data_IF_952906061071
#
_entry.id   IF_952906061071
#
_cell.length_a   1.000
_cell.length_b   1.000
_cell.length_c   1.000
_cell.angle_alpha   90.00
_cell.angle_beta   90.00
_cell.angle_gamma   90.00
#
_symmetry.space_group_name_H-M   'P 1'
#
loop_
_entity.id
_entity.type
_entity.pdbx_description
1 polymer ?
#
# COMPACT_ATOMS: atom_id res chain seq x y z
N UNK A 1 3.89 -16.13 -7.64
CA UNK A 1 3.14 -16.35 -6.91
C UNK A 1 2.12 -14.71 -6.52
N UNK A 2 2.43 -13.92 -6.90
CA UNK A 2 2.31 -12.36 -6.07
C UNK A 2 0.32 -12.28 -6.71
N UNK A 3 0.44 -12.62 -8.10
CA UNK A 3 -1.29 -12.31 -8.28
C UNK A 3 -2.28 -13.43 -8.00
N UNK A 4 -1.86 -14.69 -7.53
CA UNK A 4 -2.82 -15.40 -6.87
C UNK A 4 -2.50 -15.40 -5.37
N UNK A 5 -2.03 -14.72 -5.01
CA UNK A 5 -1.22 -13.86 -3.02
C UNK A 5 -3.10 -12.78 -3.74
N UNK A 6 -2.67 -11.65 -4.44
CA UNK A 6 -3.25 -10.39 -4.51
C UNK A 6 -4.75 -10.82 -4.81
N UNK A 7 -5.14 -12.23 -5.29
CA UNK A 7 -6.60 -12.21 -5.41
C UNK A 7 -7.03 -13.05 -4.01
N UNK A 8 -6.19 -13.54 -3.07
CA UNK A 8 -6.62 -14.32 -1.49
C UNK A 8 -6.43 -12.75 -1.21
N UNK A 9 -5.57 -11.84 -0.85
CA UNK A 9 -6.29 -10.67 -0.04
C UNK A 9 -7.13 -10.07 -0.37
N UNK A 10 -7.76 -9.84 -1.57
CA UNK A 10 -9.15 -8.83 -2.03
C UNK A 10 -9.79 -10.23 -1.54
N UNK A 11 -9.99 -10.96 -1.26
CA UNK A 11 -11.06 -12.31 -1.33
C UNK A 11 -11.39 -11.89 -0.25
N UNK A 12 -10.48 -12.09 0.74
CA UNK A 12 -10.34 -12.07 2.13
C UNK A 12 -10.71 -10.66 2.83
N UNK A 13 -10.77 -9.50 2.55
CA UNK A 13 -11.40 -7.60 2.52
C UNK A 13 -12.75 -8.11 2.24
N UNK A 14 -12.84 -9.11 1.14
CA UNK A 14 -14.90 -9.31 0.89
C UNK A 14 -15.44 -7.89 1.00
N UNK A 15 -16.40 -8.13 1.88
CA UNK A 15 -17.37 -6.62 1.83
C UNK A 15 -17.03 -5.40 1.65
N UNK A 16 -15.50 -5.37 2.62
CA UNK A 16 -15.03 -4.04 3.00
C UNK A 16 -14.68 -3.69 1.64
N UNK A 17 -14.40 -4.30 0.47
CA UNK A 17 -13.72 -3.54 -0.50
C UNK A 17 -15.08 -3.69 -2.06
N UNK A 18 -16.22 -3.95 -1.61
CA UNK A 18 -17.45 -4.16 -2.82
C UNK A 18 -17.44 -2.67 -3.39
N UNK A 19 -18.24 -1.67 -2.37
CA UNK A 19 -18.22 -0.63 -3.33
C UNK A 19 -17.04 -0.05 -3.32
N UNK A 20 -15.56 -0.10 -3.55
CA UNK A 20 -14.90 0.53 -4.16
C UNK A 20 -14.83 -0.18 -5.19
N UNK A 21 -14.84 -1.26 -5.43
CA UNK A 21 -14.54 -2.15 -6.90
C UNK A 21 -16.05 -2.02 -7.81
N UNK A 22 -16.85 -1.72 -6.64
CA UNK A 22 -18.42 -0.85 -7.98
C UNK A 22 -17.64 0.58 -8.21
N UNK A 23 -17.01 1.53 -7.69
CA UNK A 23 -16.76 2.02 -8.20
C UNK A 23 -15.65 2.75 -9.29
N UNK A 24 -14.80 1.39 -9.01
CA UNK A 24 -13.92 1.08 -10.06
C UNK A 24 -14.45 0.74 -11.39
N UNK A 25 -15.22 -0.20 -11.83
CA UNK A 25 -16.03 -0.86 -12.82
C UNK A 25 -16.54 0.74 -13.25
N UNK A 26 -17.62 1.36 -12.62
CA UNK A 26 -18.01 2.59 -12.55
C UNK A 26 -16.93 3.35 -13.60
N UNK A 27 -15.74 3.49 -12.93
CA UNK A 27 -14.60 4.64 -13.44
C UNK A 27 -14.10 4.26 -14.71
N UNK A 28 -13.82 2.32 -15.32
CA UNK A 28 -13.51 1.90 -16.49
C UNK A 28 -14.78 2.01 -17.37
N UNK A 29 -16.24 2.09 -17.16
CA UNK A 29 -16.73 2.29 -18.02
C UNK A 29 -17.53 3.42 -18.20
N UNK A 30 -16.77 4.50 -17.35
CA UNK A 30 -16.77 5.96 -18.17
C UNK A 30 -15.87 6.39 -18.78
N UNK A 31 -14.90 5.49 -18.94
CA UNK A 31 -14.01 5.41 -19.57
C UNK A 31 -14.11 4.87 -21.08
N UNK A 32 -14.88 4.28 -21.23
CA UNK A 32 -15.01 3.45 -22.76
C UNK A 32 -14.26 1.83 -22.51
N UNK A 33 -13.56 1.72 -20.97
CA UNK A 33 -12.71 0.57 -21.21
C UNK A 33 -13.37 -1.00 -20.94
N UNK A 34 -14.78 -0.77 -20.10
CA UNK A 34 -15.47 -1.98 -19.36
C UNK A 34 -16.45 -1.47 -19.78
N UNK A 35 -17.10 -3.17 -20.61
CA UNK A 35 -18.75 -3.48 -20.68
C UNK A 35 -18.44 -4.66 -19.61
N UNK A 36 -19.19 -4.38 -18.77
CA UNK A 36 -19.74 -5.55 -17.65
C UNK A 36 -20.21 -6.99 -17.86
N UNK A 37 -21.47 -6.50 -18.68
CA UNK A 37 -22.37 -7.97 -19.43
C UNK A 37 -21.02 -8.77 -20.46
N UNK A 38 -20.06 -7.92 -21.24
CA UNK A 38 -19.13 -8.86 -22.04
C UNK A 38 -18.02 -9.42 -20.73
N UNK A 39 -17.71 -9.10 -20.29
CA UNK A 39 -17.02 -9.70 -19.04
C UNK A 39 -17.24 -10.62 -17.98
N UNK A 40 -18.81 -10.40 -18.00
CA UNK A 40 -19.79 -10.94 -17.06
C UNK A 40 -19.20 -10.77 -15.67
N UNK A 41 -19.47 -9.41 -15.32
CA UNK A 41 -19.14 -8.26 -14.36
C UNK A 41 -20.91 -8.48 -13.92
N UNK A 42 -20.81 -8.11 -12.24
CA UNK A 42 -22.06 -8.11 -11.79
C UNK A 42 -22.45 -6.10 -11.98
N UNK A 43 -23.73 -6.43 -12.51
CA UNK A 43 -24.47 -4.50 -12.84
C UNK A 43 -24.32 -4.46 -11.23
N UNK A 44 -23.90 -2.31 -11.38
CA UNK A 44 -24.76 -1.55 -10.48
C UNK A 44 -25.72 -2.13 -9.06
N UNK A 45 -26.59 -2.54 -9.70
CA UNK A 45 -28.22 -3.19 -9.02
C UNK A 45 -27.56 -4.26 -8.18
N UNK A 46 -27.01 -5.56 -9.19
CA UNK A 46 -26.97 -6.72 -8.75
C UNK A 46 -26.10 -6.90 -7.33
N UNK A 47 -24.85 -5.35 -7.54
CA UNK A 47 -23.77 -5.57 -6.36
C UNK A 47 -24.43 -5.20 -5.29
N UNK A 48 -25.88 -3.93 -5.41
CA UNK A 48 -26.06 -3.56 -3.76
C UNK A 48 -26.91 -4.71 -3.23
N UNK A 49 -27.94 -5.42 -4.49
CA UNK A 49 -28.27 -6.80 -3.41
C UNK A 49 -27.49 -8.16 -2.93
N UNK A 50 -26.67 -8.12 -3.36
CA UNK A 50 -25.25 -8.61 -2.91
C UNK A 50 -24.74 -8.06 -1.69
N UNK A 51 -24.37 -6.72 -1.97
CA UNK A 51 -23.77 -6.43 -0.53
C UNK A 51 -24.80 -6.40 0.59
N UNK A 52 -26.36 -6.18 0.49
CA UNK A 52 -27.30 -6.82 1.45
C UNK A 52 -27.38 -8.20 1.80
N UNK A 53 -26.90 -8.54 1.09
CA UNK A 53 -27.05 -9.98 1.40
C UNK A 53 -25.79 -10.68 1.96
N UNK A 54 -24.89 -9.43 1.93
CA UNK A 54 -23.44 -10.09 2.84
C UNK A 54 -22.53 -11.05 2.34
N UNK A 55 -22.98 -11.02 0.37
CA UNK A 55 -22.00 -11.70 -0.70
C UNK A 55 -20.80 -11.02 -1.31
N UNK A 56 -19.59 -10.84 -0.86
CA UNK A 56 -18.85 -10.34 -1.93
C UNK A 56 -18.55 -11.01 -3.04
N UNK A 57 -17.96 -10.15 -3.90
CA UNK A 57 -17.26 -10.81 -5.38
C UNK A 57 -16.47 -11.99 -5.13
N UNK A 58 -16.63 -12.81 -6.10
CA UNK A 58 -16.20 -13.48 -6.13
C UNK A 58 -14.79 -13.92 -6.60
N UNK A 59 -13.78 -15.01 -6.97
CA UNK A 59 -12.57 -14.82 -7.20
C UNK A 59 -11.72 -14.63 -8.56
N UNK A 60 -13.21 -14.93 -9.41
CA UNK A 60 -13.22 -14.76 -11.06
C UNK A 60 -13.66 -13.32 -11.06
N UNK A 61 -14.53 -12.57 -10.76
CA UNK A 61 -14.84 -11.42 -10.34
C UNK A 61 -13.37 -10.77 -10.32
N UNK A 62 -12.84 -10.90 -8.96
CA UNK A 62 -11.78 -10.44 -9.01
C UNK A 62 -10.63 -10.69 -9.80
N UNK A 63 -10.50 -11.25 -10.45
CA UNK A 63 -9.73 -11.38 -11.20
C UNK A 63 -9.23 -11.13 -12.34
N UNK A 64 -10.75 -10.57 -13.32
CA UNK A 64 -11.19 -9.93 -14.23
C UNK A 64 -10.77 -8.42 -13.44
N UNK A 65 -11.27 -7.67 -12.58
CA UNK A 65 -10.79 -6.59 -12.33
C UNK A 65 -9.31 -6.62 -11.79
N UNK A 66 -8.37 -7.34 -11.31
CA UNK A 66 -7.15 -7.02 -10.96
C UNK A 66 -6.41 -7.52 -12.47
N UNK A 67 -7.24 -7.67 -13.56
CA UNK A 67 -6.65 -7.90 -14.69
C UNK A 67 -6.66 -6.37 -15.55
N UNK A 68 -8.04 -5.97 -15.35
CA UNK A 68 -7.92 -4.31 -15.73
C UNK A 68 -7.46 -3.47 -15.00
N UNK A 69 -7.52 -3.97 -14.05
CA UNK A 69 -6.58 -2.40 -12.84
C UNK A 69 -4.96 -2.56 -13.32
N UNK A 70 -4.16 -3.58 -13.83
CA UNK A 70 -3.07 -3.60 -14.82
C UNK A 70 -2.79 -2.98 -15.90
N UNK A 71 -3.69 -3.44 -16.46
CA UNK A 71 -4.04 -3.01 -17.99
C UNK A 71 -3.74 -1.19 -18.29
N UNK A 72 -4.97 -0.91 -17.66
CA UNK A 72 -5.09 0.49 -17.54
C UNK A 72 -4.18 1.31 -16.74
N UNK A 73 -4.09 0.36 -16.10
CA UNK A 73 -2.67 1.33 -15.22
C UNK A 73 -1.23 1.54 -16.17
N UNK A 74 -1.45 -0.11 -16.60
CA UNK A 74 -0.45 0.35 -17.72
C UNK A 74 -0.03 1.52 -18.76
N UNK A 75 -1.41 1.33 -19.30
CA UNK A 75 -2.01 2.62 -20.56
C UNK A 75 -1.65 3.90 -19.59
N UNK A 76 -2.07 4.24 -18.68
CA UNK A 76 -1.96 5.21 -17.99
C UNK A 76 -0.58 5.41 -18.08
N UNK A 77 0.35 4.81 -17.40
CA UNK A 77 1.71 5.41 -16.72
C UNK A 77 2.83 5.43 -18.14
N UNK A 78 2.54 4.52 -19.03
CA UNK A 78 3.49 4.63 -19.78
C UNK A 78 3.42 5.71 -20.93
N UNK A 79 2.26 6.37 -20.95
CA UNK A 79 2.06 7.97 -21.73
C UNK A 79 2.44 9.03 -20.51
N UNK A 80 2.82 8.91 -19.21
CA UNK A 80 3.35 9.75 -18.37
C UNK A 80 5.09 9.53 -18.49
N UNK A 81 5.48 10.34 -17.89
CA UNK A 81 6.86 11.03 -17.42
C UNK A 81 7.48 10.18 -16.43
N UNK A 82 6.12 9.20 -15.50
CA UNK A 82 7.00 8.46 -14.88
C UNK A 82 8.22 7.29 -15.07
N UNK A 83 7.75 6.84 -16.32
CA UNK A 83 9.24 5.71 -16.29
C UNK A 83 10.70 5.77 -16.86
N UNK A 84 10.54 7.72 -17.26
CA UNK A 84 11.75 8.48 -17.24
C UNK A 84 12.48 8.75 -15.82
N UNK A 85 11.81 8.50 -14.55
CA UNK A 85 12.51 9.16 -13.50
C UNK A 85 13.48 8.03 -13.27
N UNK A 86 14.89 7.89 -12.83
CA UNK A 86 15.94 7.56 -13.27
C UNK A 86 15.93 6.04 -11.66
N UNK A 87 15.14 6.87 -10.27
CA UNK A 87 14.71 5.96 -9.21
C UNK A 87 14.32 4.42 -10.17
N UNK A 88 13.32 4.38 -10.69
CA UNK A 88 12.66 3.44 -11.36
C UNK A 88 13.69 2.71 -12.89
N UNK A 89 15.18 2.85 -12.82
CA UNK A 89 15.90 2.02 -13.37
C UNK A 89 16.37 0.35 -12.38
N UNK A 90 16.28 0.94 -11.30
CA UNK A 90 16.25 -0.41 -10.68
C UNK A 90 15.22 -1.28 -10.35
N UNK A 91 14.15 -1.19 -11.19
CA UNK A 91 13.09 -2.18 -11.82
C UNK A 91 13.11 -2.31 -12.66
N UNK A 92 13.74 -1.52 -13.82
CA UNK A 92 14.07 -2.16 -15.22
C UNK A 92 15.12 -3.26 -15.33
N UNK A 93 16.16 -2.95 -14.45
CA UNK A 93 17.25 -4.04 -14.44
C UNK A 93 17.21 -5.31 -13.30
N UNK A 94 15.85 -5.25 -12.60
CA UNK A 94 15.50 -6.35 -11.72
C UNK A 94 14.62 -6.86 -12.68
N UNK A 95 14.52 -6.42 -13.40
CA UNK A 95 13.36 -7.25 -14.62
C UNK A 95 14.06 -8.39 -15.22
N UNK A 96 15.31 -8.19 -15.78
CA UNK A 96 16.53 -9.45 -16.38
C UNK A 96 17.00 -10.00 -15.29
N UNK A 97 17.57 -11.42 -15.67
CA UNK A 97 18.27 -12.19 -14.91
C UNK A 97 19.47 -11.18 -14.70
N UNK A 98 20.43 -11.78 -13.10
CA UNK A 98 21.28 -10.84 -12.83
C UNK A 98 22.60 -10.88 -13.70
N UNK A 99 22.98 -11.78 -14.20
CA UNK A 99 24.30 -11.93 -15.53
C UNK A 99 24.00 -11.42 -16.38
N UNK A 100 22.28 -11.03 -17.27
CA UNK A 100 22.09 -10.24 -18.09
C UNK A 100 22.25 -8.91 -17.85
N UNK A 101 21.46 -8.73 -16.77
CA UNK A 101 21.55 -6.65 -16.03
C UNK A 101 23.20 -7.06 -16.00
N UNK A 102 24.05 -7.62 -15.54
CA UNK A 102 25.60 -7.36 -15.24
C UNK A 102 26.36 -7.28 -16.24
N UNK A 103 26.21 -8.02 -17.54
CA UNK A 103 26.76 -7.92 -18.99
C UNK A 103 26.18 -6.78 -19.71
N UNK A 104 25.04 -6.61 -20.05
CA UNK A 104 24.22 -5.87 -21.09
C UNK A 104 23.56 -4.55 -20.23
N UNK A 105 24.54 -3.84 -19.54
CA UNK A 105 23.75 -2.66 -18.65
C UNK A 105 23.74 -2.17 -19.92
N UNK A 106 24.33 -1.16 -20.44
CA UNK A 106 24.10 -0.03 -21.72
C UNK A 106 23.00 -0.26 -22.57
N UNK A 107 23.33 -1.60 -23.18
CA UNK A 107 21.89 -1.89 -23.85
C UNK A 107 20.48 -2.12 -23.26
N UNK A 108 20.36 -2.31 -22.14
CA UNK A 108 19.26 -2.89 -21.46
C UNK A 108 18.55 -1.33 -20.97
N UNK A 109 19.49 -0.05 -20.65
CA UNK A 109 19.41 1.39 -20.03
C UNK A 109 19.19 1.87 -21.86
N UNK A 110 19.30 1.71 -23.19
CA UNK A 110 18.94 2.16 -24.30
C UNK A 110 18.05 1.17 -25.08
N UNK A 111 17.46 0.50 -24.32
CA UNK A 111 16.48 -0.66 -25.27
C UNK A 111 15.40 0.22 -25.39
N UNK A 112 14.71 -0.09 -26.78
CA UNK A 112 13.12 0.92 -27.15
C UNK A 112 12.20 0.02 -25.94
N UNK A 113 12.05 -0.64 -25.60
CA UNK A 113 11.18 -0.94 -24.44
C UNK A 113 11.27 -0.68 -23.26
N UNK A 114 12.23 -0.05 -22.52
CA UNK A 114 13.15 0.66 -21.59
C UNK A 114 11.70 0.75 -20.75
N UNK A 115 10.67 2.16 -21.36
CA UNK A 115 9.65 2.81 -20.44
C UNK A 115 8.34 1.63 -20.56
N UNK A 116 8.00 0.48 -21.17
CA UNK A 116 7.23 -0.63 -21.22
C UNK A 116 7.88 -1.46 -19.99
N UNK A 117 9.10 -1.82 -20.28
CA UNK A 117 9.15 -2.78 -19.17
C UNK A 117 8.83 -2.12 -17.61
N UNK A 118 9.49 -1.14 -17.05
CA UNK A 118 9.27 -0.29 -16.31
C UNK A 118 7.80 0.20 -15.72
N UNK A 119 7.20 0.14 -16.57
CA UNK A 119 5.69 0.49 -16.39
C UNK A 119 5.04 -0.93 -16.10
N UNK A 120 5.26 -2.12 -16.86
CA UNK A 120 5.09 -3.23 -16.46
C UNK A 120 5.40 -3.83 -15.31
N UNK A 121 6.38 -3.67 -15.25
CA UNK A 121 6.87 -3.83 -13.41
C UNK A 121 6.26 -3.59 -12.18
N UNK A 122 6.56 -2.10 -12.73
CA UNK A 122 5.88 -1.10 -11.35
C UNK A 122 3.89 -1.15 -11.38
N UNK A 123 3.50 -1.43 -12.52
CA UNK A 123 2.08 -1.60 -12.72
C UNK A 123 1.74 -2.78 -11.65
N UNK A 124 2.47 -3.71 -12.07
CA UNK A 124 1.99 -5.06 -11.33
C UNK A 124 2.38 -5.56 -10.14
N UNK A 125 3.57 -4.99 -9.55
CA UNK A 125 4.19 -4.27 -8.16
C UNK A 125 2.87 -4.01 -6.99
N UNK A 126 2.60 -2.57 -7.74
CA UNK A 126 1.32 -1.71 -7.20
C UNK A 126 0.14 -2.29 -7.25
N UNK A 127 -0.26 -3.16 -8.13
CA UNK A 127 -1.88 -3.38 -8.31
C UNK A 127 -1.85 -5.03 -7.12
N UNK A 128 -0.28 -6.11 -7.33
CA UNK A 128 0.04 -7.26 -6.64
C UNK A 128 -0.25 -6.61 -4.95
N UNK A 129 0.16 -5.42 -4.61
CA UNK A 129 0.08 -5.41 -3.34
C UNK A 129 -0.50 -4.68 -2.73
N UNK A 130 -1.56 -3.62 -3.59
CA UNK A 130 -2.80 -2.85 -3.03
C UNK A 130 -4.11 -3.60 -3.40
N UNK A 131 -4.09 -4.34 -4.51
CA UNK A 131 -5.35 -4.62 -5.36
C UNK A 131 -5.70 -3.63 -6.42
N UNK A 132 -6.81 -4.49 -6.89
CA UNK A 132 -7.96 -3.93 -8.17
C UNK A 132 -8.30 -2.60 -7.78
N UNK A 133 -8.79 -1.91 -7.12
CA UNK A 133 -9.22 -0.78 -6.69
C UNK A 133 -8.04 0.21 -6.17
N UNK A 134 -6.74 -0.15 -5.83
CA UNK A 134 -6.45 0.48 -4.98
C UNK A 134 -6.12 1.88 -5.66
N UNK A 135 -5.51 1.94 -7.10
CA UNK A 135 -5.08 3.13 -7.52
C UNK A 135 -7.03 4.19 -7.95
N UNK A 136 -7.34 3.50 -7.71
CA UNK A 136 -8.94 4.66 -8.24
C UNK A 136 -9.23 5.25 -6.82
N UNK A 137 -9.49 3.99 -5.67
CA UNK A 137 -9.82 4.66 -4.63
C UNK A 137 -8.44 5.79 -4.02
N UNK A 138 -7.48 6.08 -4.33
CA UNK A 138 -6.55 7.40 -3.95
C UNK A 138 -7.00 8.16 -4.91
N UNK A 139 -6.91 7.98 -5.93
CA UNK A 139 -7.46 9.40 -6.95
C UNK A 139 -8.53 9.88 -6.49
N UNK A 140 -9.88 9.03 -6.73
CA UNK A 140 -11.09 9.83 -5.89
C UNK A 140 -10.95 10.77 -4.74
N UNK A 141 -9.94 9.78 -3.07
CA UNK A 141 -9.82 10.54 -2.13
C UNK A 141 -9.03 11.86 -2.06
N UNK A 142 -8.47 11.94 -3.81
CA UNK A 142 -7.32 13.34 -3.43
C UNK A 142 -7.16 14.21 -4.65
N UNK A 143 -7.87 13.49 -5.55
CA UNK A 143 -8.00 14.03 -6.83
C UNK A 143 -6.63 14.20 -7.28
N UNK A 144 -5.48 13.21 -7.26
CA UNK A 144 -4.33 12.87 -7.82
C UNK A 144 -4.48 12.51 -9.03
N UNK A 145 -3.57 12.43 -10.09
CA UNK A 145 -3.07 11.36 -11.11
C UNK A 145 -2.63 10.05 -10.99
N UNK A 146 -3.02 9.21 -11.44
CA UNK A 146 -2.16 7.32 -11.74
C UNK A 146 -0.76 7.45 -11.49
N UNK A 147 -0.20 8.83 -12.42
CA UNK A 147 1.27 8.63 -12.29
C UNK A 147 1.50 9.56 -10.88
N UNK A 148 0.84 9.89 -9.63
CA UNK A 148 1.02 10.71 -8.58
C UNK A 148 1.01 9.33 -7.95
N UNK A 149 0.36 8.41 -7.74
CA UNK A 149 -0.10 7.53 -7.25
C UNK A 149 1.27 6.48 -7.20
N UNK A 150 1.38 6.16 -8.48
CA UNK A 150 2.66 5.37 -8.43
C UNK A 150 3.86 5.75 -8.23
N UNK A 151 4.41 7.20 -8.32
CA UNK A 151 5.69 7.97 -7.79
C UNK A 151 5.62 7.09 -6.25
N UNK A 152 4.22 8.08 -5.73
CA UNK A 152 4.12 7.59 -4.23
C UNK A 152 3.81 6.42 -3.79
N UNK A 153 3.82 5.55 -4.39
CA UNK A 153 3.69 4.16 -4.25
C UNK A 153 5.18 3.87 -4.07
N UNK A 154 5.88 4.71 -5.19
CA UNK A 154 7.89 3.99 -4.81
C UNK A 154 8.06 4.47 -3.61
N UNK A 155 7.69 5.72 -3.46
CA UNK A 155 8.25 6.44 -2.09
C UNK A 155 7.63 5.58 -0.73
N UNK A 156 6.49 5.19 -0.56
CA UNK A 156 6.65 4.14 -0.10
C UNK A 156 6.46 2.83 0.46
N UNK A 157 7.02 2.05 -0.89
CA UNK A 157 7.49 0.76 -0.95
C UNK A 157 8.98 0.68 -0.53
N UNK A 158 9.99 1.84 -0.80
CA UNK A 158 11.34 2.03 -1.27
C UNK A 158 11.67 2.53 0.74
N UNK A 159 10.80 3.53 0.91
CA UNK A 159 11.05 3.95 2.15
C UNK A 159 10.87 3.22 3.30
N UNK A 160 9.79 1.96 3.42
CA UNK A 160 9.68 1.27 4.12
C UNK A 160 10.32 -0.22 4.17
N UNK A 161 11.28 -0.34 3.29
CA UNK A 161 11.96 -1.13 2.57
C UNK A 161 11.26 -2.47 2.41
N UNK A 162 9.93 -2.50 1.54
CA UNK A 162 8.96 -3.66 1.64
C UNK A 162 9.29 -4.72 0.90
N UNK A 163 10.24 -4.67 -0.20
CA UNK A 163 10.73 -6.04 -0.29
C UNK A 163 11.49 -6.98 0.38
N UNK A 164 12.27 -5.87 1.21
CA UNK A 164 12.54 -6.82 2.83
C UNK A 164 11.57 -7.53 3.41
N UNK A 165 10.89 -6.59 3.74
CA UNK A 165 9.40 -7.63 4.69
C UNK A 165 8.41 -8.56 4.06
N UNK A 166 8.81 -8.18 2.62
CA UNK A 166 7.54 -9.05 1.79
C UNK A 166 8.80 -10.81 1.67
N UNK A 167 9.88 -10.60 1.57
CA UNK A 167 10.84 -12.12 1.58
C UNK A 167 10.39 -12.56 3.26
N UNK A 168 10.32 -12.04 4.47
CA UNK A 168 10.61 -12.31 5.47
C UNK A 168 8.95 -12.95 5.84
N UNK A 169 7.65 -12.42 4.93
CA UNK A 169 6.78 -12.96 5.50
C UNK A 169 6.19 -14.16 4.32
N UNK A 170 6.96 -14.25 2.57
CA UNK A 170 7.03 -15.39 2.22
C UNK A 170 7.95 -16.54 2.60
N UNK A 171 9.01 -16.28 3.53
CA UNK A 171 9.41 -17.50 4.11
C UNK A 171 8.56 -17.99 5.03
N UNK A 172 7.51 -17.78 5.36
CA UNK A 172 6.61 -17.99 6.29
C UNK A 172 5.75 -19.02 5.42
N UNK A 173 5.59 -19.34 4.04
CA UNK A 173 5.00 -20.40 3.38
C UNK A 173 5.01 -21.86 3.41
N UNK A 174 3.74 -21.95 3.95
CA UNK A 174 3.88 -23.57 4.51
C UNK A 174 4.00 -23.76 5.91
N UNK A 175 4.94 -23.01 6.65
CA UNK A 175 5.47 -23.15 7.98
C UNK A 175 4.15 -22.31 9.03
N UNK A 176 3.44 -21.29 8.77
CA UNK A 176 2.15 -21.13 9.54
C UNK A 176 0.63 -21.03 8.92
N UNK A 177 -0.39 -20.92 9.40
CA UNK A 177 -1.58 -20.81 9.07
C UNK A 177 -1.34 -20.22 7.75
N UNK A 178 -2.23 -20.23 6.59
CA UNK A 178 -2.27 -19.57 5.42
C UNK A 178 -3.03 -18.46 5.45
N UNK A 179 -4.07 -18.44 6.60
CA UNK A 179 -4.92 -17.14 6.71
C UNK A 179 -3.90 -16.05 7.78
N UNK A 180 -3.24 -16.47 8.86
CA UNK A 180 -2.52 -15.82 9.43
C UNK A 180 -1.77 -15.25 8.52
N UNK A 181 -0.77 -16.17 7.65
CA UNK A 181 -0.03 -15.32 6.72
C UNK A 181 -0.64 -14.18 5.66
N UNK A 182 -1.85 -14.50 5.38
CA UNK A 182 -2.46 -13.63 4.51
C UNK A 182 -2.81 -12.35 5.55
N UNK A 183 -2.83 -12.25 6.74
CA UNK A 183 -3.21 -11.11 7.63
C UNK A 183 -1.93 -10.31 7.77
N UNK A 184 -1.22 -10.82 8.06
CA UNK A 184 0.42 -10.25 7.96
C UNK A 184 0.67 -9.28 6.58
N UNK A 185 0.41 -9.29 5.11
CA UNK A 185 0.36 -9.05 4.16
C UNK A 185 -0.78 -8.09 4.08
N UNK A 186 -1.91 -8.18 4.80
CA UNK A 186 -3.52 -7.14 4.95
C UNK A 186 -2.52 -5.65 5.52
N UNK A 187 -1.83 -5.97 6.79
CA UNK A 187 -1.42 -5.47 7.83
C UNK A 187 -0.29 -4.24 6.62
N UNK A 188 0.47 -4.99 5.84
CA UNK A 188 1.51 -4.16 4.73
C UNK A 188 0.46 -3.39 4.16
N UNK A 189 -0.45 -3.91 3.52
CA UNK A 189 -1.49 -3.44 2.36
C UNK A 189 -2.16 -2.39 3.34
N UNK A 190 -2.43 -2.19 4.72
CA UNK A 190 -2.54 -0.91 4.72
C UNK A 190 -1.61 0.21 5.28
N UNK A 191 -0.60 -0.15 6.10
CA UNK A 191 0.52 0.53 5.63
C UNK A 191 0.91 1.63 4.19
N UNK A 192 0.77 0.54 2.89
CA UNK A 192 0.60 1.11 2.01
C UNK A 192 -0.34 2.13 1.85
N UNK A 193 -1.04 1.81 2.19
CA UNK A 193 -2.99 2.73 0.98
C UNK A 193 -2.50 3.89 2.42
N UNK A 194 -2.84 3.61 3.47
CA UNK A 194 -2.68 4.88 4.51
C UNK A 194 -1.45 5.76 4.24
N UNK A 195 -0.16 5.36 4.29
CA UNK A 195 0.74 5.94 4.19
C UNK A 195 0.66 6.95 2.59
N UNK A 196 0.66 5.78 1.73
CA UNK A 196 0.51 7.19 0.33
C UNK A 196 -0.71 7.97 -0.02
N UNK A 197 -2.19 7.43 1.04
CA UNK A 197 -3.39 8.66 1.16
C UNK A 197 -2.49 9.80 1.58
N UNK A 198 -1.65 9.82 2.51
CA UNK A 198 -0.72 10.81 3.51
C UNK A 198 -0.50 11.67 2.67
N UNK A 199 0.71 11.02 1.96
CA UNK A 199 1.38 11.85 0.56
C UNK A 199 1.13 12.57 -0.33
N UNK A 200 -0.45 11.95 -0.76
CA UNK A 200 -1.03 12.35 -1.78
C UNK A 200 -1.53 13.74 -1.52
N UNK A 201 -1.84 13.89 -0.18
CA UNK A 201 -2.48 15.05 0.59
C UNK A 201 -1.53 15.62 0.49
N UNK A 202 -0.54 15.58 1.70
CA UNK A 202 0.53 16.43 1.97
C UNK A 202 1.74 16.58 1.49
N UNK A 203 2.05 16.26 0.36
CA UNK A 203 3.60 16.13 -0.33
C UNK A 203 2.62 17.14 -1.45
N UNK A 204 3.74 18.14 -1.90
CA UNK A 204 3.81 18.57 -3.41
C UNK A 204 4.13 17.62 -4.43
N UNK A 205 4.72 16.68 -4.30
CA UNK A 205 5.49 16.37 -5.47
C UNK A 205 6.73 16.52 -6.06
N UNK A 206 6.88 17.73 -5.26
CA UNK A 206 8.22 18.81 -6.38
C UNK A 206 9.41 17.80 -6.43
N UNK A 207 9.65 17.57 -5.11
CA UNK A 207 11.46 17.18 -4.75
C UNK A 207 11.49 15.70 -5.59
N UNK A 208 13.04 15.26 -5.68
CA UNK A 208 13.19 14.55 -6.76
C UNK A 208 12.65 13.05 -5.80
N UNK A 209 12.22 11.70 -6.79
CA UNK A 209 11.34 10.60 -5.82
C UNK A 209 12.55 10.31 -5.28
N UNK A 210 14.10 10.15 -5.29
CA UNK A 210 15.15 9.63 -4.71
C UNK A 210 15.23 10.29 -3.48
N UNK A 211 15.12 11.71 -3.63
CA UNK A 211 15.07 12.71 -2.24
C UNK A 211 13.90 12.02 -1.12
N UNK A 212 12.43 12.40 -1.73
CA UNK A 212 11.40 12.13 -1.07
C UNK A 212 11.61 10.59 -0.41
N UNK A 213 12.42 9.40 -1.13
CA UNK A 213 12.09 8.01 0.15
C UNK A 213 13.54 8.28 0.93
N UNK A 214 14.64 9.01 0.65
CA UNK A 214 16.03 9.16 1.75
C UNK A 214 15.22 10.03 2.90
N UNK A 215 14.50 10.80 2.65
CA UNK A 215 13.68 11.86 3.65
C UNK A 215 13.25 10.72 4.81
N UNK A 216 11.91 9.68 4.23
CA UNK A 216 11.47 8.88 4.63
C UNK A 216 12.12 7.85 5.27
N UNK A 217 13.18 7.25 4.98
CA UNK A 217 14.34 6.24 5.33
C UNK A 217 14.92 7.24 6.38
N UNK A 218 15.08 8.40 6.60
CA UNK A 218 16.09 8.98 7.22
C UNK A 218 15.00 9.40 8.80
N UNK A 219 13.81 9.50 8.69
CA UNK A 219 12.83 10.00 9.65
C UNK A 219 12.54 8.83 10.34
N UNK A 220 12.60 7.35 9.45
CA UNK A 220 12.34 6.03 9.90
C UNK A 220 13.54 5.72 11.32
N UNK A 221 14.84 6.00 10.54
CA UNK A 221 15.79 5.38 11.20
C UNK A 221 16.39 6.35 12.54
N UNK A 222 15.51 7.39 12.11
CA UNK A 222 15.45 8.37 13.75
C UNK A 222 14.42 7.73 14.65
N UNK A 223 13.44 7.73 14.37
CA UNK A 223 12.17 7.23 15.21
C UNK A 223 12.11 6.22 15.66
N UNK A 224 12.37 4.92 14.63
CA UNK A 224 11.75 3.57 14.59
C UNK A 224 11.81 3.10 16.24
N UNK A 225 13.80 2.91 16.35
CA UNK A 225 14.39 2.73 17.83
C UNK A 225 13.32 2.90 18.88
N UNK A 226 12.87 4.32 18.70
CA UNK A 226 12.39 5.04 20.33
C UNK A 226 11.06 4.99 20.03
N UNK A 227 10.39 4.97 19.00
CA UNK A 227 8.99 4.86 19.03
C UNK A 227 8.54 3.91 20.11
N UNK A 228 8.51 3.16 20.74
CA UNK A 228 8.15 2.35 21.59
C UNK A 228 7.95 2.84 22.92
N UNK A 229 9.33 3.88 22.95
CA UNK A 229 9.13 4.57 24.72
C UNK A 229 8.46 6.07 24.44
N UNK A 230 8.23 6.47 23.22
CA UNK A 230 7.44 7.84 23.16
C UNK A 230 6.00 7.19 23.00
N UNK A 231 5.56 6.35 22.94
CA UNK A 231 4.31 6.13 22.67
C UNK A 231 3.53 6.26 23.91
N UNK A 232 2.03 7.03 24.31
CA UNK A 232 1.41 6.61 25.06
C UNK A 232 1.10 5.22 26.22
N UNK A 233 0.76 5.07 27.18
CA UNK A 233 0.73 3.73 27.69
C UNK A 233 -0.30 3.01 27.05
N UNK A 234 -2.11 3.50 26.81
CA UNK A 234 -2.89 2.77 25.84
C UNK A 234 -2.20 2.04 24.38
N UNK A 235 -1.13 2.96 23.63
CA UNK A 235 -0.80 2.55 22.23
C UNK A 235 0.25 1.30 22.52
N UNK A 236 0.77 1.71 23.59
CA UNK A 236 2.29 1.02 23.87
C UNK A 236 1.70 -0.45 24.09
N UNK A 237 0.34 -0.60 24.91
CA UNK A 237 -0.28 -1.92 25.30
C UNK A 237 -0.91 -2.98 23.91
N UNK A 238 -1.52 -1.82 23.08
CA UNK A 238 -1.70 -2.40 21.96
C UNK A 238 -1.43 -3.06 21.20
N UNK A 239 0.24 -2.25 21.01
CA UNK A 239 1.28 -2.97 19.65
C UNK A 239 1.72 -4.11 21.20
N UNK A 240 2.05 -4.47 22.07
CA UNK A 240 2.48 -5.42 22.66
C UNK A 240 1.42 -6.62 22.72
N UNK A 241 0.23 -6.56 22.67
CA UNK A 241 -0.66 -7.29 22.83
C UNK A 241 -0.98 -7.68 21.08
N UNK A 242 -0.62 -6.87 20.04
CA UNK A 242 -0.51 -7.10 18.32
C UNK A 242 0.50 -8.22 18.18
N UNK A 243 1.85 -7.53 18.87
CA UNK A 243 3.09 -8.16 18.69
C UNK A 243 3.01 -9.75 19.33
N UNK A 244 2.39 -9.91 20.69
CA UNK A 244 2.28 -11.10 20.99
C UNK A 244 0.99 -12.43 20.08
N UNK A 245 0.34 -11.35 19.81
CA UNK A 245 -0.94 -12.67 19.38
C UNK A 245 -0.40 -12.66 17.67
N UNK A 246 0.49 -11.89 17.31
CA UNK A 246 1.46 -12.45 15.93
C UNK A 246 2.60 -13.17 16.09
N UNK A 247 2.65 -13.37 17.02
CA UNK A 247 4.28 -14.27 17.59
C UNK A 247 3.65 -15.59 18.16
N UNK A 248 2.13 -15.75 18.99
CA UNK A 248 1.65 -16.61 19.58
C UNK A 248 0.96 -17.45 17.93
N UNK A 249 0.96 -16.43 17.02
CA UNK A 249 0.49 -17.37 15.59
C UNK A 249 1.07 -17.72 14.53
N UNK A 250 2.46 -17.82 15.17
CA UNK A 250 3.55 -18.73 14.56
C UNK A 250 5.00 -17.67 13.85
N UNK A 251 4.45 -16.44 13.69
CA UNK A 251 5.53 -15.06 13.28
C UNK A 251 6.31 -15.12 13.90
N UNK A 252 8.04 -15.13 13.58
CA UNK A 252 9.14 -14.96 14.03
C UNK A 252 9.51 -13.55 15.10
N UNK A 253 9.45 -13.41 16.65
CA UNK A 253 9.69 -12.26 17.07
C UNK A 253 9.97 -11.08 16.31
N UNK A 254 10.92 -11.37 15.47
CA UNK A 254 11.00 -9.72 15.00
C UNK A 254 10.31 -9.53 14.02
N UNK A 255 9.88 -10.25 12.95
CA UNK A 255 8.80 -10.02 12.00
C UNK A 255 7.38 -9.23 12.77
N UNK A 256 6.79 -10.25 14.13
CA UNK A 256 6.02 -9.59 15.07
C UNK A 256 6.25 -8.45 15.48
N UNK A 257 7.51 -8.07 15.84
CA UNK A 257 7.73 -7.00 16.23
C UNK A 257 7.58 -5.61 15.25
N UNK A 258 8.06 -5.79 14.32
CA UNK A 258 7.91 -4.73 12.90
C UNK A 258 6.77 -4.78 12.50
N UNK A 259 6.08 -5.48 12.50
CA UNK A 259 4.44 -5.94 11.71
C UNK A 259 3.36 -4.96 13.08
N UNK A 260 3.55 -5.05 14.07
CA UNK A 260 2.45 -4.77 14.93
C UNK A 260 2.98 -2.95 15.29
N UNK A 261 4.51 -2.80 15.46
CA UNK A 261 4.68 -1.28 14.96
C UNK A 261 4.19 -0.35 13.89
N UNK A 262 3.75 -1.03 13.20
CA UNK A 262 3.37 -1.09 11.17
C UNK A 262 2.22 0.51 11.43
N UNK A 263 1.41 0.60 11.99
CA UNK A 263 0.10 1.30 12.53
C UNK A 263 0.44 2.41 13.01
N UNK A 264 1.89 2.46 13.69
CA UNK A 264 2.45 3.76 14.20
C UNK A 264 3.21 4.13 13.30
N UNK A 265 4.47 3.21 12.69
CA UNK A 265 5.26 3.44 11.52
C UNK A 265 4.42 4.55 10.25
N UNK A 266 3.11 4.01 10.33
CA UNK A 266 2.00 4.91 9.32
C UNK A 266 2.07 6.66 9.62
N UNK A 267 2.49 7.06 11.09
CA UNK A 267 2.59 8.40 11.34
C UNK A 267 4.05 8.91 11.43
N UNK A 268 5.23 7.87 10.88
CA UNK A 268 6.08 8.83 10.70
C UNK A 268 6.07 9.98 10.01
N UNK A 269 5.59 9.75 8.66
CA UNK A 269 5.85 11.09 7.70
C UNK A 269 4.61 12.22 7.91
N UNK A 270 4.04 11.97 9.12
CA UNK A 270 3.16 13.33 9.75
C UNK A 270 3.82 13.84 10.47
N UNK A 271 4.79 13.08 11.24
CA UNK A 271 5.48 13.76 12.49
C UNK A 271 6.90 14.28 11.83
N UNK A 272 7.56 13.83 10.75
CA UNK A 272 8.24 14.42 10.11
C UNK A 272 8.29 15.84 9.18
N UNK A 273 6.82 16.01 8.96
CA UNK A 273 6.28 17.01 8.24
C UNK A 273 6.38 17.95 9.50
N UNK A 274 5.83 18.13 10.72
CA UNK A 274 5.73 18.36 11.70
C UNK A 274 6.87 18.65 12.38
N UNK A 275 7.65 17.97 12.28
CA UNK A 275 9.40 18.52 12.25
C UNK A 275 9.90 19.93 11.95
N UNK A 276 9.57 19.20 10.57
CA UNK A 276 10.52 20.75 9.73
C UNK A 276 9.36 21.52 9.29
N UNK A 277 8.25 21.72 9.61
CA UNK A 277 7.35 23.20 9.55
C UNK A 277 7.64 23.64 11.25
N UNK A 278 7.89 22.63 11.88
CA UNK A 278 8.29 23.78 13.30
C UNK A 278 9.75 23.92 13.25
N UNK A 279 10.50 23.61 12.50
CA UNK A 279 11.77 23.71 12.71
C UNK A 279 12.91 23.32 13.89
N UNK A 280 12.06 21.55 14.19
CA UNK A 280 12.34 20.86 14.98
C UNK A 280 13.00 19.94 15.40
N UNK A 281 13.65 19.55 16.09
CA UNK A 281 14.06 17.71 16.07
C UNK A 281 13.06 16.77 15.74
N UNK A 282 13.13 15.85 15.16
CA UNK A 282 11.89 14.94 15.01
C UNK A 282 11.62 14.04 16.17
N UNK A 283 12.79 13.75 17.41
CA UNK A 283 12.27 13.10 18.17
C UNK A 283 11.37 14.07 19.40
N UNK A 284 11.77 15.43 19.56
CA UNK A 284 10.98 16.28 20.21
C UNK A 284 9.85 16.72 19.62
N UNK A 285 9.33 16.44 17.93
CA UNK A 285 8.24 16.42 17.42
C UNK A 285 7.00 15.30 17.84
N UNK A 286 8.03 14.01 17.53
CA UNK A 286 7.16 12.94 18.09
C UNK A 286 7.05 12.87 19.44
N UNK A 287 7.44 13.37 20.48
CA UNK A 287 6.89 13.13 21.77
C UNK A 287 5.86 14.62 21.97
N UNK A 288 5.72 15.68 21.08
CA UNK A 288 4.99 16.64 21.46
C UNK A 288 3.18 15.94 20.30
N UNK A 289 3.68 15.35 19.35
CA UNK A 289 2.66 14.78 18.47
C UNK A 289 1.98 13.49 19.47
N UNK A 290 2.69 12.83 20.42
CA UNK A 290 2.11 11.18 21.15
C UNK A 290 1.59 11.93 21.90
N UNK A 291 2.09 13.42 22.79
CA UNK A 291 1.64 13.74 24.17
C UNK A 291 -0.12 14.53 23.72
N UNK A 292 0.03 15.76 22.82
CA UNK A 292 -1.16 16.14 22.26
C UNK A 292 -1.98 14.97 21.72
N UNK A 293 -2.01 13.84 21.19
CA UNK A 293 -2.93 12.69 20.58
C UNK A 293 -3.18 12.09 22.09
N UNK A 294 -2.41 11.70 23.23
CA UNK A 294 -2.61 10.90 24.11
C UNK A 294 -3.69 12.42 25.02
N UNK A 295 -3.09 13.70 24.95
CA UNK A 295 -4.45 14.47 26.10
C UNK A 295 -5.93 14.71 25.06
N UNK A 296 -6.13 14.32 23.62
CA UNK A 296 -7.57 14.41 23.47
C UNK A 296 -7.93 13.04 23.16
N UNK A 297 -7.14 11.56 23.90
CA UNK A 297 -7.52 10.74 23.60
C UNK A 297 -7.67 10.30 21.98
N UNK A 298 -7.05 10.93 21.00
CA UNK A 298 -7.27 10.25 20.05
C UNK A 298 -7.09 8.99 19.45
N UNK A 299 -5.95 7.93 19.93
CA UNK A 299 -5.49 6.87 19.73
C UNK A 299 -6.78 6.00 20.55
N UNK A 300 -7.56 6.16 21.15
CA UNK A 300 -9.25 5.69 21.40
C UNK A 300 -10.07 5.74 20.77
N UNK A 301 -10.22 7.06 19.83
CA UNK A 301 -11.08 6.92 19.40
C UNK A 301 -10.78 6.27 18.18
N UNK A 302 -9.32 6.45 17.28
CA UNK A 302 -9.20 5.45 16.65
C UNK A 302 -9.32 4.35 16.74
N UNK A 303 -8.93 3.23 17.48
CA UNK A 303 -9.27 2.23 17.86
C UNK A 303 -11.08 1.78 17.53
N UNK A 304 -11.70 2.48 18.58
CA UNK A 304 -13.04 2.52 18.22
C UNK A 304 -13.48 2.48 17.02
N UNK A 305 -13.02 3.87 16.06
CA UNK A 305 -13.57 3.68 14.97
C UNK A 305 -13.39 2.50 14.06
N UNK A 306 -12.42 1.63 14.41
CA UNK A 306 -11.60 0.80 13.57
C UNK A 306 -12.30 -0.20 13.95
N UNK A 307 -13.53 -0.58 14.88
CA UNK A 307 -13.93 -1.61 15.30
C UNK A 307 -15.36 -1.44 14.93
N UNK A 308 -15.60 -0.11 14.34
CA UNK A 308 -16.99 0.01 13.52
C UNK A 308 -16.40 -0.85 11.98
N UNK A 309 -18.14 -1.95 12.03
CA UNK A 309 -17.84 -2.42 10.56
C UNK A 309 -18.62 -0.66 10.06
N UNK A 310 -18.59 0.14 8.94
CA UNK A 310 -19.64 0.77 8.40
C UNK A 310 -20.94 -0.12 7.86
N UNK A 311 -22.38 0.25 8.45
CA UNK A 311 -23.68 -0.34 7.44
C UNK A 311 -23.45 0.36 6.17
N UNK A 312 -23.11 1.10 5.80
CA UNK A 312 -23.02 2.36 4.69
C UNK A 312 -22.27 2.96 4.38
N UNK A 313 -21.58 2.97 3.22
CA UNK A 313 -20.23 3.49 2.96
C UNK A 313 -20.53 5.12 2.58
N UNK A 314 -21.35 5.72 3.11
CA UNK A 314 -21.47 7.08 3.34
C UNK A 314 -21.63 7.83 4.74
#
# INVERSE_FOLDING_TARGET
>A
YQQTLALSIARKRGLADIAHQSRFMTALEARGLLDRAVETLPSPAALAEREARGEPMTRAELGVLLAYAKIVLFSDIVASDVPDDAHFDRDLMGYFPDQMAKKYAAEIHGHRLRREIITRVVANDLVNRGGPSFVNRLQEATGRTAADVVRTFAVVRDGFALPALYREIDALDNQIDGQVQLDLYQMVSRLIYVTSGWYLKNDAGTAPLSQRIAELQEARKALEPKLVSLLPAFSRERIEEKRHGLFKAGAPESLAGQLALSEVAELIPDIALTARTAGADIVAAAKAFFAVSDAFRIPRVEDAARSITPSDYY
#
